data_IF_533023710667
#
_entry.id   IF_533023710667
#
_cell.length_a   1.000
_cell.length_b   1.000
_cell.length_c   1.000
_cell.angle_alpha   90.00
_cell.angle_beta   90.00
_cell.angle_gamma   90.00
#
_symmetry.space_group_name_H-M   'P 1'
#
loop_
_entity.id
_entity.type
_entity.pdbx_description
1 polymer ?
#
# COMPACT_ATOMS: atom_id res chain seq x y z
N UNK A 1 -18.03 -7.89 -4.09
CA UNK A 1 -16.79 -6.44 -3.41
C UNK A 1 -17.66 -6.65 -1.72
N UNK A 2 -16.71 -6.13 -0.65
CA UNK A 2 -16.71 -5.68 0.46
C UNK A 2 -17.51 -4.80 0.38
N UNK A 3 -19.00 -4.29 1.32
CA UNK A 3 -19.10 -2.59 1.32
C UNK A 3 -19.01 -2.18 3.43
N UNK A 4 -19.09 -1.83 3.31
CA UNK A 4 -19.38 -0.88 4.84
C UNK A 4 -20.23 -0.27 4.74
N UNK A 5 -21.24 -0.16 5.46
CA UNK A 5 -22.89 0.31 5.66
C UNK A 5 -23.04 0.80 6.88
N UNK A 6 -23.79 1.97 6.90
CA UNK A 6 -24.25 2.20 8.55
C UNK A 6 -25.63 1.80 8.58
N UNK A 7 -25.74 0.74 9.38
CA UNK A 7 -26.99 0.22 9.72
C UNK A 7 -27.75 0.93 11.37
N UNK A 8 -26.75 1.27 12.18
CA UNK A 8 -26.98 1.96 13.13
C UNK A 8 -27.03 3.57 12.94
N UNK A 9 -28.26 4.43 12.70
CA UNK A 9 -28.02 5.92 13.16
C UNK A 9 -26.80 6.82 13.77
N UNK A 10 -26.31 7.93 13.38
CA UNK A 10 -25.26 8.04 14.14
C UNK A 10 -25.68 9.00 15.16
N UNK A 11 -26.81 9.51 15.49
CA UNK A 11 -27.13 10.05 16.31
C UNK A 11 -27.14 9.18 17.61
N UNK A 12 -27.37 8.02 17.44
CA UNK A 12 -27.88 6.65 18.39
C UNK A 12 -26.27 5.54 18.81
N UNK A 13 -25.42 5.95 17.87
CA UNK A 13 -24.22 5.48 18.08
C UNK A 13 -23.17 5.77 19.12
N UNK A 14 -22.61 5.49 20.47
CA UNK A 14 -21.90 5.59 20.86
C UNK A 14 -20.55 6.44 20.72
N UNK A 15 -19.86 6.10 19.31
CA UNK A 15 -18.59 6.74 18.47
C UNK A 15 -19.02 6.03 17.19
N UNK A 16 -18.27 7.50 16.64
CA UNK A 16 -18.60 7.56 15.00
C UNK A 16 -18.55 6.02 14.61
N UNK A 17 -17.45 5.09 14.74
CA UNK A 17 -17.44 3.93 14.71
C UNK A 17 -18.12 2.83 14.21
N UNK A 18 -19.01 2.57 15.76
CA UNK A 18 -20.38 1.96 16.07
C UNK A 18 -21.45 2.27 15.14
N UNK A 19 -21.92 0.93 15.24
CA UNK A 19 -23.28 0.53 14.07
C UNK A 19 -22.96 0.51 12.79
N UNK A 20 -21.28 0.20 12.18
CA UNK A 20 -21.47 0.17 11.07
C UNK A 20 -20.84 -1.05 10.52
N UNK A 21 -21.51 -2.08 9.78
CA UNK A 21 -21.85 -3.44 8.99
C UNK A 21 -21.21 -3.79 7.97
N UNK A 22 -20.57 -5.09 7.83
CA UNK A 22 -19.85 -5.64 6.87
C UNK A 22 -21.15 -6.47 5.97
N UNK A 23 -21.17 -5.80 4.41
CA UNK A 23 -21.84 -6.95 3.92
C UNK A 23 -20.91 -7.52 2.45
N UNK A 24 -21.17 -8.21 2.07
CA UNK A 24 -20.62 -9.05 0.86
C UNK A 24 -21.80 -9.02 -0.35
N UNK A 25 -21.13 -8.11 -1.59
CA UNK A 25 -22.47 -7.92 -2.41
C UNK A 25 -21.30 -8.33 -3.70
N UNK A 26 -22.08 -9.05 -4.76
CA UNK A 26 -21.84 -9.81 -5.43
C UNK A 26 -21.52 -8.66 -6.68
N UNK A 27 -20.62 -8.22 -7.24
CA UNK A 27 -20.83 -7.10 -8.44
C UNK A 27 -21.42 -7.37 -9.37
N UNK A 28 -21.57 -8.73 -9.67
CA UNK A 28 -22.14 -9.16 -11.18
C UNK A 28 -23.59 -9.15 -11.22
N UNK A 29 -24.12 -9.48 -10.28
CA UNK A 29 -25.60 -8.91 -10.22
C UNK A 29 -26.53 -8.02 -9.59
N UNK A 30 -24.82 -7.26 -8.96
CA UNK A 30 -25.32 -5.80 -8.51
C UNK A 30 -25.39 -4.32 -9.58
N UNK A 31 -24.44 -4.66 -10.46
CA UNK A 31 -23.80 -3.77 -11.83
C UNK A 31 -25.67 -3.70 -12.14
N UNK A 32 -25.83 -2.31 -12.37
CA UNK A 32 -27.22 -2.20 -13.37
C UNK A 32 -28.47 -2.52 -12.50
N UNK A 33 -28.08 -2.66 -11.14
CA UNK A 33 -29.00 -3.02 -10.32
C UNK A 33 -28.87 -2.54 -8.49
N UNK A 34 -28.44 -1.29 -8.97
CA UNK A 34 -28.44 -0.57 -7.56
C UNK A 34 -27.13 -0.02 -7.34
N UNK A 35 -26.55 -0.53 -8.61
CA UNK A 35 -24.80 0.04 -8.23
C UNK A 35 -24.45 0.66 -10.08
N UNK A 36 -23.94 1.89 -10.35
CA UNK A 36 -23.28 1.98 -11.57
C UNK A 36 -21.99 2.33 -10.94
N UNK A 37 -21.18 1.84 -12.35
CA UNK A 37 -19.61 2.43 -11.67
C UNK A 37 -19.24 3.05 -13.29
N UNK A 38 -18.34 3.54 -12.99
CA UNK A 38 -17.82 4.57 -14.07
C UNK A 38 -16.24 4.17 -13.75
N UNK A 39 -15.62 4.36 -14.81
CA UNK A 39 -14.37 4.12 -14.60
C UNK A 39 -13.26 5.35 -14.70
N UNK A 40 -12.23 5.36 -13.28
CA UNK A 40 -11.46 6.44 -13.40
C UNK A 40 -10.23 6.05 -14.68
N UNK A 41 -9.62 6.85 -15.29
CA UNK A 41 -8.91 7.00 -16.18
C UNK A 41 -7.09 7.58 -15.47
N UNK A 42 -6.58 6.36 -15.33
CA UNK A 42 -5.27 6.17 -13.97
C UNK A 42 -4.22 5.43 -15.15
N UNK A 43 -2.66 5.86 -14.27
CA UNK A 43 -1.58 5.18 -15.46
C UNK A 43 -1.35 3.82 -14.43
N UNK A 44 -2.10 3.23 -13.40
CA UNK A 44 -1.10 2.85 -12.55
C UNK A 44 -2.76 1.11 -12.24
N UNK A 45 -3.63 1.48 -11.95
CA UNK A 45 -4.94 0.41 -11.95
C UNK A 45 -6.03 0.52 -12.42
N UNK A 46 -7.00 -0.10 -12.76
CA UNK A 46 -8.34 0.04 -13.24
C UNK A 46 -8.98 0.48 -11.62
N UNK A 47 -9.26 1.47 -11.72
CA UNK A 47 -10.28 2.26 -10.55
C UNK A 47 -11.66 2.61 -11.14
N UNK A 48 -12.44 2.37 -10.35
CA UNK A 48 -14.23 2.87 -10.61
C UNK A 48 -14.75 3.89 -9.64
N UNK A 49 -15.48 4.59 -10.10
CA UNK A 49 -16.07 5.70 -8.90
C UNK A 49 -17.59 4.89 -8.94
N UNK A 50 -18.12 4.36 -7.61
CA UNK A 50 -18.95 3.48 -7.54
C UNK A 50 -20.33 4.38 -6.75
N UNK A 51 -21.49 4.38 -7.85
CA UNK A 51 -22.93 5.12 -7.43
C UNK A 51 -24.05 4.23 -6.96
N UNK A 52 -24.37 3.85 -5.62
CA UNK A 52 -25.16 3.21 -5.21
C UNK A 52 -25.88 3.26 -4.67
N UNK A 53 -27.34 2.91 -5.48
CA UNK A 53 -28.66 3.39 -4.82
C UNK A 53 -29.80 2.42 -4.85
N UNK A 54 -30.36 2.05 -3.51
CA UNK A 54 -31.72 1.07 -3.62
C UNK A 54 -31.15 -0.12 -3.62
N UNK A 55 -29.79 -0.28 -3.59
CA UNK A 55 -29.59 -1.61 -3.63
C UNK A 55 -29.83 -2.60 -2.83
N UNK A 56 -30.59 -3.58 -3.03
CA UNK A 56 -30.70 -4.68 -1.94
C UNK A 56 -30.18 -5.52 -1.70
N UNK A 57 -28.95 -5.74 -0.76
CA UNK A 57 -28.65 -7.22 -0.53
C UNK A 57 -29.22 -8.27 0.75
N UNK A 58 -28.90 -9.45 0.10
CA UNK A 58 -29.39 -10.48 0.98
C UNK A 58 -28.80 -10.14 2.63
N UNK A 59 -29.73 -10.37 3.70
CA UNK A 59 -29.19 -10.54 4.96
C UNK A 59 -27.96 -11.55 5.45
N UNK A 60 -27.87 -12.74 4.72
CA UNK A 60 -27.32 -13.58 4.76
C UNK A 60 -25.64 -13.74 4.25
N UNK A 61 -25.84 -12.09 3.54
CA UNK A 61 -24.72 -11.80 2.86
C UNK A 61 -23.69 -10.80 4.15
N UNK A 62 -24.41 -10.82 4.85
CA UNK A 62 -23.79 -9.71 5.92
C UNK A 62 -22.63 -10.79 6.87
N UNK A 63 -21.47 -9.93 7.22
CA UNK A 63 -19.89 -10.42 7.99
C UNK A 63 -20.10 -10.40 8.68
N UNK A 64 -19.85 -10.76 10.14
CA UNK A 64 -20.38 -11.01 11.46
C UNK A 64 -21.44 -10.51 11.54
N UNK A 65 -21.82 -9.94 13.22
CA UNK A 65 -23.00 -9.37 13.46
C UNK A 65 -22.91 -7.53 13.53
N UNK A 66 -24.44 -7.31 13.49
CA UNK A 66 -24.36 -5.79 13.12
C UNK A 66 -24.18 -4.59 14.11
N UNK A 67 -23.16 -4.09 13.15
CA UNK A 67 -22.80 -2.85 13.87
C UNK A 67 -21.53 -3.37 14.42
N UNK A 68 -20.73 -4.15 14.06
CA UNK A 68 -19.09 -5.03 14.11
C UNK A 68 -18.38 -4.68 12.67
N UNK A 69 -18.71 -4.34 12.23
CA UNK A 69 -18.09 -4.25 10.46
C UNK A 69 -16.89 -3.91 10.90
N UNK A 70 -16.93 -2.49 11.31
CA UNK A 70 -15.64 -1.66 11.34
C UNK A 70 -14.64 -2.47 11.74
N UNK A 71 -14.44 -2.89 13.02
CA UNK A 71 -14.02 -3.87 13.77
C UNK A 71 -13.26 -4.96 13.02
N UNK A 72 -14.26 -5.41 12.38
CA UNK A 72 -14.09 -6.85 11.11
C UNK A 72 -12.93 -6.63 10.37
N UNK A 73 -13.27 -5.05 9.59
CA UNK A 73 -12.66 -4.76 8.63
C UNK A 73 -11.53 -4.78 9.25
N UNK A 74 -10.82 -3.89 10.33
CA UNK A 74 -9.69 -3.56 10.59
C UNK A 74 -8.54 -4.77 10.81
N UNK A 75 -9.13 -5.54 11.12
CA UNK A 75 -8.41 -6.76 11.32
C UNK A 75 -8.23 -7.14 10.40
N UNK A 76 -8.96 -7.38 9.34
CA UNK A 76 -8.15 -7.89 7.80
C UNK A 76 -7.66 -6.57 6.85
N UNK A 77 -7.55 -5.47 7.29
CA UNK A 77 -6.87 -4.41 7.04
C UNK A 77 -4.89 -4.85 7.47
N UNK A 78 -4.96 -4.64 8.37
CA UNK A 78 -3.74 -5.32 8.72
C UNK A 78 -2.64 -6.69 7.86
N UNK A 79 -3.17 -7.88 7.57
CA UNK A 79 -3.11 -8.89 6.56
C UNK A 79 -2.84 -8.11 5.27
N UNK A 80 -4.04 -7.27 4.57
CA UNK A 80 -3.66 -5.57 3.65
C UNK A 80 -2.29 -5.25 3.83
N UNK A 81 -2.12 -4.60 4.80
CA UNK A 81 -0.86 -3.46 5.12
C UNK A 81 0.56 -4.58 4.65
N UNK A 82 0.40 -5.64 5.37
CA UNK A 82 1.75 -6.86 5.18
C UNK A 82 1.85 -7.31 3.88
N UNK A 83 0.49 -7.51 2.94
CA UNK A 83 0.83 -8.17 1.49
C UNK A 83 1.41 -6.69 0.75
N UNK A 84 0.75 -5.63 1.07
CA UNK A 84 1.35 -4.03 0.32
C UNK A 84 2.93 -3.87 0.83
N UNK A 85 3.16 -4.25 1.83
CA UNK A 85 4.54 -3.98 2.33
C UNK A 85 5.32 -5.04 1.66
N UNK A 86 5.20 -6.48 1.24
CA UNK A 86 6.12 -7.10 0.60
C UNK A 86 5.76 -6.90 -0.88
N UNK A 87 4.81 -6.18 -1.80
CA UNK A 87 4.76 -5.59 -3.05
C UNK A 87 5.66 -5.03 -3.25
N UNK A 88 5.72 -3.46 -1.91
CA UNK A 88 6.96 -2.65 -2.02
C UNK A 88 8.18 -3.26 -2.25
N UNK A 89 8.83 -4.12 -1.10
CA UNK A 89 9.74 -4.69 -1.12
C UNK A 89 10.11 -5.18 -2.69
N UNK A 90 9.23 -5.95 -3.03
CA UNK A 90 9.41 -7.08 -4.35
C UNK A 90 10.03 -5.47 -5.65
N UNK A 91 9.32 -4.84 -5.37
CA UNK A 91 9.56 -3.59 -6.52
C UNK A 91 11.05 -2.96 -5.69
N UNK A 92 11.09 -2.45 -4.56
CA UNK A 92 12.52 -1.94 -4.29
C UNK A 92 13.38 -3.04 -5.00
N UNK A 93 13.11 -4.31 -4.58
CA UNK A 93 14.39 -5.14 -4.72
C UNK A 93 15.03 -5.03 -6.41
N UNK A 94 13.73 -5.24 -7.09
CA UNK A 94 13.81 -4.71 -8.53
C UNK A 94 14.36 -3.88 -9.11
N UNK A 95 13.90 -2.78 -8.26
CA UNK A 95 14.88 -1.48 -8.77
C UNK A 95 16.47 -1.42 -8.40
N UNK A 96 16.74 -2.11 -7.00
CA UNK A 96 18.36 -1.91 -7.08
C UNK A 96 18.78 -3.33 -7.45
N UNK A 97 18.20 -4.07 -7.87
CA UNK A 97 18.97 -5.19 -9.44
C UNK A 97 19.18 -4.51 -10.58
N UNK A 98 18.11 -3.43 -11.18
CA UNK A 98 17.96 -3.10 -12.21
C UNK A 98 18.92 -2.21 -12.65
N UNK A 99 19.38 -1.25 -11.43
CA UNK A 99 19.84 0.08 -11.08
C UNK A 99 21.42 -0.61 -11.19
N UNK A 100 21.96 -1.66 -10.46
CA UNK A 100 23.03 -2.33 -10.16
C UNK A 100 23.48 -3.03 -11.61
N UNK A 101 23.08 -3.80 -12.19
CA UNK A 101 22.99 -4.41 -13.46
C UNK A 101 23.30 -3.15 -14.49
N UNK A 102 22.66 -2.32 -14.88
CA UNK A 102 23.09 -1.29 -15.62
C UNK A 102 24.46 -0.68 -14.95
N UNK A 103 24.47 -0.50 -13.66
CA UNK A 103 25.55 0.51 -13.39
C UNK A 103 27.28 -0.53 -13.62
N UNK A 104 27.01 -1.78 -13.85
CA UNK A 104 28.05 -2.79 -14.06
C UNK A 104 28.39 -2.60 -16.09
N UNK A 105 27.21 -2.59 -16.39
CA UNK A 105 27.61 -2.44 -17.91
C UNK A 105 27.88 -1.54 -18.29
N UNK A 106 27.25 -0.25 -18.08
CA UNK A 106 27.23 1.15 -19.02
C UNK A 106 28.42 1.54 -19.05
N UNK A 107 29.47 1.62 -19.57
CA UNK A 107 30.83 2.50 -19.32
C UNK A 107 30.56 3.45 -19.95
N UNK A 108 31.16 5.18 -19.26
CA UNK A 108 31.52 6.17 -19.65
C UNK A 108 32.62 6.39 -19.13
N UNK A 109 33.31 7.30 -19.54
CA UNK A 109 35.27 7.65 -19.57
C UNK A 109 36.56 6.80 -19.43
N UNK A 110 35.64 5.20 -20.01
CA UNK A 110 36.60 4.02 -20.43
C UNK A 110 36.15 3.36 -19.02
N UNK A 111 35.30 3.03 -18.51
CA UNK A 111 35.08 2.64 -17.20
C UNK A 111 33.51 2.06 -16.59
N UNK A 112 32.99 1.76 -16.45
CA UNK A 112 32.01 1.36 -15.73
C UNK A 112 31.31 1.98 -14.57
N UNK A 113 30.15 2.75 -14.91
CA UNK A 113 29.68 3.82 -14.02
C UNK A 113 29.46 3.76 -12.64
N UNK A 114 29.57 2.49 -12.77
CA UNK A 114 29.49 1.45 -11.01
C UNK A 114 30.55 1.81 -10.30
N UNK A 115 32.07 2.37 -10.79
CA UNK A 115 33.13 2.68 -10.47
C UNK A 115 33.19 3.74 -9.32
N UNK A 116 31.80 4.54 -9.27
CA UNK A 116 32.13 6.00 -9.09
C UNK A 116 31.37 5.94 -7.53
N UNK A 117 31.44 6.68 -6.64
CA UNK A 117 30.47 6.54 -5.45
C UNK A 117 29.53 6.73 -5.51
N UNK A 118 29.31 8.50 -6.31
CA UNK A 118 28.10 8.84 -6.48
C UNK A 118 26.60 7.75 -7.00
N UNK A 119 27.56 6.49 -7.25
CA UNK A 119 26.35 6.16 -7.73
C UNK A 119 26.39 4.68 -7.46
N UNK A 120 27.60 4.28 -6.67
CA UNK A 120 27.52 2.87 -5.79
C UNK A 120 26.48 3.53 -4.70
N UNK A 121 26.83 4.54 -3.86
CA UNK A 121 26.40 4.22 -2.12
C UNK A 121 24.90 4.68 -2.82
N UNK A 122 24.09 5.48 -3.63
CA UNK A 122 22.62 5.26 -3.45
C UNK A 122 22.23 3.96 -3.47
N UNK A 123 22.79 3.72 -4.62
CA UNK A 123 22.54 1.71 -4.58
C UNK A 123 22.61 1.13 -3.46
N UNK A 124 23.53 0.99 -2.82
CA UNK A 124 23.93 0.55 -1.32
C UNK A 124 22.80 1.10 -0.57
N UNK A 125 21.91 2.76 -0.39
CA UNK A 125 21.14 2.82 0.51
C UNK A 125 20.10 2.34 0.23
N UNK A 126 19.48 2.56 -1.08
CA UNK A 126 18.02 1.63 -1.37
C UNK A 126 18.44 0.05 -0.61
N UNK A 127 19.50 -0.60 -0.82
CA UNK A 127 19.08 -1.59 -1.03
C UNK A 127 18.97 -2.03 0.71
N UNK A 128 19.79 -1.50 1.61
CA UNK A 128 19.79 -1.33 2.88
C UNK A 128 18.13 -1.17 3.25
N UNK A 129 17.68 0.04 3.16
CA UNK A 129 16.34 0.62 3.38
C UNK A 129 15.49 -0.43 3.18
N UNK A 130 15.18 -0.93 1.64
CA UNK A 130 14.26 -2.54 1.23
C UNK A 130 14.55 -3.75 2.27
N UNK A 131 16.03 -3.87 2.39
CA UNK A 131 15.80 -5.09 3.18
C UNK A 131 15.61 -4.54 5.07
N UNK A 132 15.97 -3.37 5.73
CA UNK A 132 14.94 -3.31 6.90
C UNK A 132 13.54 -2.74 6.50
N UNK A 133 13.06 -2.77 5.92
CA UNK A 133 11.79 -2.23 5.61
C UNK A 133 11.56 -4.02 5.39
N UNK A 134 12.09 -5.15 4.70
CA UNK A 134 11.57 -6.22 4.85
C UNK A 134 11.59 -7.34 6.24
N UNK A 135 12.63 -7.10 7.48
CA UNK A 135 12.73 -7.22 8.71
C UNK A 135 11.53 -6.93 9.07
N UNK A 136 11.00 -5.59 9.17
CA UNK A 136 9.60 -4.92 9.64
C UNK A 136 8.52 -5.59 9.30
N UNK A 137 8.25 -6.28 8.04
CA UNK A 137 7.78 -6.88 7.09
C UNK A 137 6.98 -8.20 7.91
N UNK A 138 8.54 -8.95 8.09
CA UNK A 138 8.16 -10.12 9.06
C UNK A 138 7.86 -10.08 10.04
N UNK A 139 8.37 -9.02 10.94
CA UNK A 139 7.81 -8.79 12.44
C UNK A 139 6.52 -9.09 12.48
N UNK A 140 5.86 -7.93 11.69
CA UNK A 140 4.42 -7.81 11.40
C UNK A 140 3.51 -9.34 11.13
N UNK A 141 4.15 -10.48 9.74
CA UNK A 141 3.47 -11.45 9.35
C UNK A 141 3.58 -12.27 10.23
N UNK A 142 4.75 -12.55 11.37
CA UNK A 142 4.81 -13.41 12.35
C UNK A 142 4.25 -12.94 13.40
N UNK A 143 3.06 -12.18 13.66
CA UNK A 143 2.69 -11.64 14.91
C UNK A 143 0.95 -12.30 14.45
N UNK A 144 1.13 -11.63 13.41
CA UNK A 144 -0.40 -11.95 12.60
C UNK A 144 -0.65 -13.62 12.59
N UNK A 145 0.83 -14.28 11.98
CA UNK A 145 0.00 -15.90 11.77
C UNK A 145 0.04 -16.38 13.33
N UNK A 146 0.52 -15.73 14.81
CA UNK A 146 0.51 -16.02 15.64
C UNK A 146 -0.85 -15.59 16.48
N UNK A 147 -1.61 -15.03 16.02
CA UNK A 147 -2.60 -14.39 16.23
C UNK A 147 -2.67 -13.08 17.17
N UNK A 148 -1.51 -12.47 17.17
CA UNK A 148 -1.32 -11.67 18.10
C UNK A 148 -1.52 -10.31 17.86
N UNK A 149 -2.15 -9.34 18.60
CA UNK A 149 -2.01 -7.96 17.53
C UNK A 149 -0.53 -7.51 16.81
N UNK A 150 -1.10 -7.05 16.00
CA UNK A 150 -0.19 -6.93 14.79
C UNK A 150 -0.50 -5.36 14.00
N UNK A 151 -1.33 -4.34 14.60
CA UNK A 151 -1.71 -3.40 13.84
C UNK A 151 -0.21 -2.14 13.72
N UNK A 152 0.37 -1.94 14.75
CA UNK A 152 1.48 -0.88 15.01
C UNK A 152 2.32 -1.38 13.87
N UNK A 153 3.12 -2.62 13.65
CA UNK A 153 3.66 -3.89 13.06
C UNK A 153 3.56 -3.34 11.96
N UNK A 154 2.25 -3.36 11.29
CA UNK A 154 1.39 -3.60 9.93
C UNK A 154 2.09 -2.25 9.54
N UNK A 155 1.32 -1.47 10.12
CA UNK A 155 1.41 -0.01 9.83
C UNK A 155 2.99 0.69 9.28
N UNK A 156 3.79 0.48 10.21
CA UNK A 156 5.55 0.32 10.34
C UNK A 156 6.01 -0.16 9.20
N UNK A 157 5.79 -1.23 9.13
CA UNK A 157 6.30 -2.11 7.58
C UNK A 157 5.93 -1.75 6.25
N UNK A 158 4.48 -1.06 6.05
CA UNK A 158 3.56 -0.53 4.91
C UNK A 158 4.53 0.95 4.97
N UNK A 159 4.48 1.44 5.46
CA UNK A 159 5.22 3.02 5.99
C UNK A 159 6.40 2.87 5.00
N UNK A 160 7.67 1.95 6.05
CA UNK A 160 9.16 2.31 5.74
C UNK A 160 9.01 1.60 4.01
N UNK A 161 7.92 -0.10 3.74
CA UNK A 161 8.31 -0.29 2.43
C UNK A 161 8.18 0.91 1.62
N UNK A 162 6.72 0.95 1.65
CA UNK A 162 6.59 2.62 0.68
C UNK A 162 7.51 3.20 0.24
N UNK A 163 8.22 3.93 1.55
CA UNK A 163 9.38 4.80 1.39
C UNK A 163 10.63 4.22 0.64
N UNK A 164 10.96 3.04 1.05
CA UNK A 164 11.95 2.44 0.58
C UNK A 164 12.00 2.27 -1.11
N UNK A 165 10.63 1.44 -1.31
CA UNK A 165 10.41 1.30 -3.06
C UNK A 165 10.24 2.57 -3.62
N UNK A 166 9.92 3.49 -3.47
CA UNK A 166 10.02 5.06 -4.16
C UNK A 166 11.59 5.47 -3.95
N UNK A 167 12.03 5.54 -2.58
CA UNK A 167 13.80 5.81 -3.13
C UNK A 167 14.41 4.99 -4.07
N UNK A 168 14.00 3.85 -3.83
CA UNK A 168 14.70 2.40 -4.54
C UNK A 168 14.60 2.95 -6.13
N UNK A 169 13.03 3.49 -6.66
CA UNK A 169 12.87 3.83 -8.13
C UNK A 169 13.20 5.00 -8.57
N UNK A 170 13.64 6.44 -7.35
CA UNK A 170 13.96 7.50 -7.50
C UNK A 170 15.77 7.10 -8.26
N UNK A 171 16.13 6.74 -7.18
CA UNK A 171 17.64 5.81 -7.53
C UNK A 171 17.82 5.41 -8.39
N UNK A 172 17.30 4.12 -9.22
CA UNK A 172 17.21 3.54 -10.33
C UNK A 172 16.74 4.24 -11.61
N UNK A 173 16.21 5.50 -11.54
CA UNK A 173 15.56 6.46 -12.79
C UNK A 173 16.86 7.12 -12.97
N UNK A 174 17.25 7.78 -11.84
CA UNK A 174 18.89 8.21 -11.45
C UNK A 174 20.17 8.00 -12.54
N UNK A 175 19.94 6.64 -11.61
CA UNK A 175 21.27 5.44 -12.47
C UNK A 175 21.42 5.48 -13.91
N UNK A 176 19.99 5.16 -14.30
CA UNK A 176 20.17 5.42 -15.94
C UNK A 176 19.99 6.09 -17.08
N UNK A 177 19.85 7.66 -16.18
CA UNK A 177 19.90 8.64 -16.95
C UNK A 177 18.27 9.01 -17.80
N UNK A 178 19.10 9.58 -18.75
CA UNK A 178 17.67 9.24 -19.80
C UNK A 178 17.42 8.66 -20.76
N UNK A 179 18.34 7.35 -20.23
CA UNK A 179 17.72 5.56 -20.60
C UNK A 179 16.50 5.09 -19.55
N UNK A 180 16.53 6.07 -18.34
CA UNK A 180 15.32 5.12 -17.38
C UNK A 180 13.61 6.06 -17.66
N UNK A 181 13.94 6.94 -18.38
CA UNK A 181 12.77 7.15 -19.40
C UNK A 181 12.09 6.41 -20.88
N UNK A 182 13.26 5.68 -21.08
CA UNK A 182 12.80 5.06 -22.42
C UNK A 182 11.94 3.41 -21.79
N UNK A 183 11.09 3.47 -23.08
CA UNK A 183 9.99 2.64 -22.40
C UNK A 183 11.00 0.82 -22.52
N UNK A 184 11.64 0.60 -23.22
CA UNK A 184 12.38 -0.48 -23.57
C UNK A 184 12.84 -1.12 -21.93
N UNK A 185 13.57 0.57 -21.12
CA UNK A 185 13.80 -0.37 -19.86
C UNK A 185 13.16 -0.09 -18.47
N UNK A 186 11.74 0.05 -18.63
CA UNK A 186 10.00 -0.33 -17.76
C UNK A 186 10.23 0.52 -16.21
N UNK A 187 11.47 1.48 -16.69
CA UNK A 187 11.82 2.25 -15.17
C UNK A 187 10.51 2.90 -15.01
N UNK A 188 10.23 3.94 -15.60
CA UNK A 188 9.56 5.12 -15.59
C UNK A 188 8.09 4.88 -15.04
N UNK A 189 7.11 3.13 -16.06
CA UNK A 189 6.31 3.15 -15.59
C UNK A 189 6.52 2.73 -14.66
N UNK A 190 6.90 1.94 -14.02
CA UNK A 190 7.39 0.86 -12.22
C UNK A 190 7.10 2.25 -11.80
N UNK A 191 7.98 3.01 -11.93
CA UNK A 191 8.28 4.41 -10.73
C UNK A 191 6.80 5.17 -10.44
N UNK A 192 5.83 5.17 -11.74
CA UNK A 192 4.67 5.98 -11.69
C UNK A 192 3.90 4.91 -10.50
N UNK A 193 3.84 3.70 -10.58
CA UNK A 193 3.02 1.97 -9.84
C UNK A 193 3.70 2.14 -8.56
N UNK A 194 4.82 2.29 -7.90
CA UNK A 194 5.51 2.39 -6.57
C UNK A 194 4.87 3.17 -5.86
N UNK A 195 4.63 5.21 -6.76
CA UNK A 195 4.72 6.09 -6.09
C UNK A 195 3.18 5.59 -4.87
N UNK A 196 2.15 4.77 -5.88
CA UNK A 196 0.65 4.69 -5.36
C UNK A 196 0.82 4.17 -3.72
N UNK A 197 2.08 3.37 -3.33
CA UNK A 197 1.72 2.79 -1.91
C UNK A 197 2.11 3.82 -1.22
N UNK A 198 2.35 4.72 -1.46
CA UNK A 198 2.43 6.29 -0.24
C UNK A 198 1.04 6.50 -0.25
N UNK A 199 0.33 6.64 -0.65
CA UNK A 199 -1.09 6.94 -1.01
C UNK A 199 -1.99 5.84 -0.99
N UNK A 200 -1.60 4.90 -1.09
CA UNK A 200 -3.00 3.59 -0.74
C UNK A 200 -2.10 2.31 -0.18
N UNK A 201 -3.31 1.23 0.52
CA UNK A 201 -4.29 1.82 0.87
C UNK A 201 -4.47 2.79 2.02
N UNK A 202 -3.57 2.85 2.82
CA UNK A 202 -3.59 3.61 3.54
C UNK A 202 -2.83 4.64 3.71
N UNK A 203 -2.48 6.13 3.44
CA UNK A 203 -1.65 7.08 3.53
C UNK A 203 -0.61 7.09 4.46
N UNK A 204 0.54 7.54 4.12
CA UNK A 204 1.47 7.84 4.89
C UNK A 204 1.04 8.44 6.19
N UNK A 205 0.28 9.75 5.96
CA UNK A 205 -0.11 10.58 6.90
C UNK A 205 -0.94 10.18 7.79
N UNK A 206 -1.75 9.40 7.49
CA UNK A 206 -2.36 7.69 8.49
C UNK A 206 -2.23 7.39 9.41
N UNK A 207 -1.29 6.89 8.30
CA UNK A 207 -0.02 5.35 9.17
C UNK A 207 0.98 6.37 10.46
N UNK A 208 1.55 7.69 10.24
CA UNK A 208 2.20 8.53 10.73
C UNK A 208 1.35 8.52 12.10
N UNK A 209 0.07 9.07 11.92
CA UNK A 209 -1.00 9.63 13.14
C UNK A 209 -1.22 8.80 13.84
N UNK A 210 -1.39 7.38 13.32
CA UNK A 210 -2.15 6.27 14.27
C UNK A 210 -0.46 5.79 15.00
N UNK A 211 0.58 5.84 14.37
CA UNK A 211 1.54 5.07 15.29
C UNK A 211 1.72 6.68 16.26
N UNK A 212 1.62 7.77 16.14
CA UNK A 212 2.13 8.54 17.23
C UNK A 212 0.98 8.52 18.21
N UNK A 213 -0.22 8.43 18.03
CA UNK A 213 -1.32 8.73 19.16
C UNK A 213 -1.39 7.24 19.74
N UNK A 214 -1.46 5.78 19.23
CA UNK A 214 -1.42 4.14 19.60
C UNK A 214 -0.17 3.72 19.89
N UNK A 215 1.08 4.22 19.18
CA UNK A 215 2.08 3.65 19.95
C UNK A 215 3.04 4.37 20.92
N UNK A 216 3.13 5.76 20.47
CA UNK A 216 3.78 6.78 21.27
C UNK A 216 3.08 7.70 22.22
N UNK A 217 1.80 7.36 22.80
CA UNK A 217 0.75 7.78 22.96
C UNK A 217 0.79 9.83 23.46
N UNK A 218 1.05 9.93 22.10
CA UNK A 218 0.94 11.09 21.67
C UNK A 218 -0.71 11.77 21.46
N UNK A 219 -0.72 13.22 22.49
CA UNK A 219 -2.34 13.82 21.91
C UNK A 219 -2.69 13.14 20.68
N UNK A 220 -4.11 13.06 20.03
CA UNK A 220 -4.58 13.09 18.80
C UNK A 220 -4.54 14.66 18.44
N UNK A 221 -3.74 14.45 17.33
CA UNK A 221 -4.01 15.69 16.13
C UNK A 221 -5.00 16.26 15.25
N UNK A 222 -6.21 15.40 15.23
CA UNK A 222 -7.59 15.72 14.41
C UNK A 222 -8.99 15.14 14.81
#
# INVERSE_FOLDING_TARGET
MILLVRTTPLAQAARRGDGLTLLLVDLRDALGRGIEARPIANMVNETHELFITDLEVPVENRVGDEGQGLRLLLDGLNAERALIAAECIGDGRWFVRRAAAYAKERVVFERPIGRNQGVQFPIAEAHIEVEAADLMRWAACTRFDAGEPCGAEANMAKCLAAKASWQAADMCLQTHGGYGFAADYDIERKLRETRLYQVAPVSTNLILAHVAEHVLGLPKSF
#
